data_IF_297101163884
#
_entry.id   IF_297101163884
#
_cell.length_a   1.000
_cell.length_b   1.000
_cell.length_c   1.000
_cell.angle_alpha   90.00
_cell.angle_beta   90.00
_cell.angle_gamma   90.00
#
_symmetry.space_group_name_H-M   'P 1'
#
loop_
_entity.id
_entity.type
_entity.pdbx_description
1 polymer ?
#
# COMPACT_ATOMS: atom_id res chain seq x y z
N UNK A 1 -2.66 -5.20 -36.10
CA UNK A 1 -1.38 -4.60 -35.28
C UNK A 1 -2.22 -3.96 -33.59
N UNK A 2 -3.07 -4.40 -33.74
CA UNK A 2 -3.77 -4.70 -31.90
C UNK A 2 -2.52 -5.74 -31.28
N UNK A 3 -2.48 -6.74 -31.85
CA UNK A 3 -2.42 -8.11 -31.06
C UNK A 3 -0.77 -8.34 -30.77
N UNK A 4 -0.12 -7.57 -31.71
CA UNK A 4 1.30 -7.38 -31.10
C UNK A 4 1.94 -6.56 -30.24
N UNK A 5 1.12 -5.39 -29.75
CA UNK A 5 1.60 -3.95 -29.12
C UNK A 5 0.75 -4.63 -27.47
N UNK A 6 -0.28 -5.75 -27.13
CA UNK A 6 -0.75 -6.40 -26.39
C UNK A 6 0.45 -7.73 -25.59
N UNK A 7 1.08 -7.85 -27.11
CA UNK A 7 1.80 -8.98 -26.31
C UNK A 7 2.78 -8.32 -26.05
N UNK A 8 3.68 -7.47 -26.28
CA UNK A 8 4.79 -6.94 -25.77
C UNK A 8 4.56 -6.27 -24.49
N UNK A 9 3.12 -5.70 -23.68
CA UNK A 9 2.77 -5.69 -22.36
C UNK A 9 3.27 -6.42 -21.81
N UNK A 10 3.08 -7.42 -21.98
CA UNK A 10 2.67 -8.91 -21.31
C UNK A 10 3.96 -9.92 -21.37
N UNK A 11 5.29 -9.30 -21.57
CA UNK A 11 6.56 -10.21 -21.94
C UNK A 11 7.37 -9.64 -20.64
N UNK A 12 8.35 -10.86 -20.81
CA UNK A 12 9.60 -10.63 -19.97
C UNK A 12 10.94 -10.79 -21.04
N UNK A 13 10.84 -10.66 -22.18
CA UNK A 13 11.46 -11.11 -23.04
C UNK A 13 13.06 -10.03 -22.79
N UNK A 14 14.26 -10.82 -22.66
CA UNK A 14 15.52 -10.29 -22.45
C UNK A 14 15.68 -9.59 -21.00
N UNK A 15 14.59 -9.81 -20.30
CA UNK A 15 14.48 -9.29 -18.48
C UNK A 15 15.58 -10.55 -17.67
N UNK A 16 16.46 -10.65 -16.84
CA UNK A 16 16.91 -11.67 -15.86
C UNK A 16 16.63 -11.25 -14.66
N UNK A 17 16.10 -12.19 -14.23
CA UNK A 17 15.53 -12.93 -12.69
C UNK A 17 16.29 -13.62 -11.60
N UNK A 18 16.61 -13.21 -11.01
CA UNK A 18 16.98 -13.90 -9.49
C UNK A 18 15.84 -14.36 -8.56
N UNK A 19 15.39 -15.55 -8.31
CA UNK A 19 14.39 -16.10 -7.33
C UNK A 19 14.92 -16.89 -6.44
N UNK A 20 14.97 -16.37 -5.06
CA UNK A 20 15.45 -17.07 -4.01
C UNK A 20 14.74 -18.06 -3.35
N UNK A 21 15.22 -19.03 -3.79
CA UNK A 21 14.46 -20.03 -2.67
C UNK A 21 13.23 -20.84 -4.36
N UNK A 22 13.59 -20.46 -5.31
CA UNK A 22 12.55 -20.91 -6.26
C UNK A 22 12.28 -22.31 -6.86
N UNK A 23 12.70 -23.52 -6.12
CA UNK A 23 12.37 -25.03 -6.28
C UNK A 23 11.00 -25.77 -5.83
N UNK A 24 10.59 -24.48 -4.64
CA UNK A 24 9.17 -25.06 -4.12
C UNK A 24 8.44 -24.24 -3.90
N UNK A 25 7.09 -24.27 -3.89
CA UNK A 25 5.97 -23.36 -3.65
C UNK A 25 6.20 -22.44 -4.52
N UNK A 26 5.28 -21.25 -3.81
CA UNK A 26 5.60 -20.18 -4.70
C UNK A 26 6.44 -19.48 -5.19
N UNK A 27 7.91 -19.55 -4.83
CA UNK A 27 9.15 -19.62 -5.42
C UNK A 27 9.18 -20.02 -6.95
N UNK A 28 8.45 -21.60 -6.77
CA UNK A 28 8.43 -22.47 -7.90
C UNK A 28 7.65 -22.11 -9.21
N UNK A 29 6.51 -21.62 -8.69
CA UNK A 29 5.18 -20.84 -9.28
C UNK A 29 5.59 -19.37 -9.79
N UNK A 30 6.74 -19.10 -9.15
CA UNK A 30 6.89 -17.79 -9.95
C UNK A 30 8.23 -17.78 -10.79
N UNK A 31 9.06 -18.46 -11.08
CA UNK A 31 10.22 -19.11 -11.71
C UNK A 31 9.32 -19.52 -13.46
N UNK A 32 8.38 -20.25 -12.89
CA UNK A 32 7.51 -21.04 -13.81
C UNK A 32 6.47 -19.68 -14.64
N UNK A 33 6.50 -19.38 -14.33
CA UNK A 33 5.40 -17.74 -14.69
C UNK A 33 6.71 -16.63 -15.56
N UNK A 34 7.65 -16.37 -14.58
CA UNK A 34 8.48 -15.29 -15.27
C UNK A 34 9.45 -15.86 -16.29
N UNK A 35 9.28 -17.40 -16.42
CA UNK A 35 10.11 -18.11 -17.50
C UNK A 35 8.88 -18.23 -18.71
N UNK A 36 7.75 -18.08 -18.67
CA UNK A 36 6.38 -17.89 -19.53
C UNK A 36 6.57 -17.26 -20.43
N UNK A 37 6.89 -15.68 -19.46
CA UNK A 37 6.86 -14.84 -20.13
C UNK A 37 8.29 -14.48 -20.89
N UNK A 38 8.89 -15.19 -21.10
CA UNK A 38 10.52 -15.18 -21.38
C UNK A 38 11.32 -14.59 -20.58
N UNK A 39 11.60 -14.75 -19.35
CA UNK A 39 12.84 -14.09 -18.66
C UNK A 39 13.41 -15.03 -18.59
N UNK A 40 15.40 -14.79 -18.70
CA UNK A 40 15.74 -15.65 -18.38
C UNK A 40 16.22 -15.75 -17.10
N UNK A 41 16.33 -16.78 -16.10
CA UNK A 41 16.22 -17.22 -15.03
C UNK A 41 17.40 -17.62 -14.08
N UNK A 42 18.13 -17.13 -12.51
CA UNK A 42 18.80 -17.91 -12.11
C UNK A 42 17.93 -18.05 -10.41
N UNK A 43 17.85 -19.28 -9.97
CA UNK A 43 16.96 -19.42 -8.73
C UNK A 43 17.90 -20.51 -8.07
N UNK A 44 17.78 -20.15 -6.32
CA UNK A 44 18.72 -20.71 -5.65
C UNK A 44 18.03 -22.14 -4.76
N UNK A 45 18.61 -22.92 -4.16
CA UNK A 45 17.86 -23.90 -3.05
C UNK A 45 18.91 -24.44 -2.10
N UNK A 46 18.69 -24.82 -1.31
CA UNK A 46 19.68 -25.63 -0.08
C UNK A 46 19.94 -27.27 -0.89
N UNK A 47 18.89 -27.93 -1.29
CA UNK A 47 18.61 -29.31 -1.61
C UNK A 47 19.29 -29.34 -3.49
N UNK A 48 20.22 -29.82 -3.63
CA UNK A 48 20.68 -29.92 -4.74
C UNK A 48 20.21 -31.02 -5.68
N UNK A 49 19.89 -31.85 -4.83
CA UNK A 49 19.29 -33.23 -5.97
C UNK A 49 17.57 -32.42 -6.42
N UNK A 50 17.03 -31.79 -5.66
CA UNK A 50 15.90 -31.49 -6.00
C UNK A 50 15.68 -30.30 -6.93
N UNK A 51 16.48 -29.27 -6.82
CA UNK A 51 16.99 -28.49 -7.94
C UNK A 51 17.03 -28.41 -8.57
N UNK A 52 18.56 -29.84 -8.58
CA UNK A 52 18.58 -30.46 -10.23
C UNK A 52 17.29 -30.99 -11.16
N UNK A 53 16.59 -31.79 -10.04
CA UNK A 53 15.00 -32.30 -10.75
C UNK A 53 14.32 -30.87 -11.50
N UNK A 54 14.12 -30.20 -10.30
CA UNK A 54 13.39 -28.90 -11.29
C UNK A 54 14.03 -28.23 -12.56
N UNK A 55 15.59 -28.01 -12.81
CA UNK A 55 15.85 -27.12 -13.65
C UNK A 55 16.12 -28.35 -14.91
N UNK A 56 16.15 -29.50 -14.90
CA UNK A 56 15.56 -31.27 -16.17
C UNK A 56 14.15 -30.53 -16.20
N UNK A 57 13.50 -30.44 -15.71
CA UNK A 57 11.85 -30.15 -15.84
C UNK A 57 11.74 -28.93 -16.48
N UNK A 58 12.19 -27.90 -16.30
CA UNK A 58 12.03 -26.40 -16.85
C UNK A 58 13.02 -26.36 -18.32
N UNK A 59 14.13 -27.13 -18.31
CA UNK A 59 14.64 -27.20 -19.58
C UNK A 59 13.90 -28.00 -20.83
N UNK A 60 13.05 -28.77 -19.78
CA UNK A 60 12.25 -29.88 -20.84
C UNK A 60 11.01 -29.09 -21.25
N UNK A 61 10.64 -27.83 -20.87
CA UNK A 61 9.51 -27.04 -20.91
C UNK A 61 9.89 -25.86 -21.63
N UNK A 62 10.97 -25.81 -21.73
CA UNK A 62 11.61 -24.89 -23.02
C UNK A 62 12.16 -23.90 -22.50
N UNK A 63 12.27 -23.54 -20.74
CA UNK A 63 12.67 -22.32 -20.03
C UNK A 63 13.78 -22.04 -19.95
N UNK A 64 14.52 -20.76 -19.88
CA UNK A 64 16.12 -20.54 -19.89
C UNK A 64 16.11 -20.61 -17.96
N UNK A 65 16.03 -21.49 -17.38
CA UNK A 65 16.64 -20.98 -16.01
C UNK A 65 17.93 -22.23 -16.18
N UNK A 66 18.61 -21.52 -14.82
CA UNK A 66 19.61 -22.00 -14.25
C UNK A 66 19.57 -21.99 -12.45
N UNK A 67 20.22 -22.39 -11.78
CA UNK A 67 20.70 -22.41 -10.33
C UNK A 67 22.05 -22.99 -10.14
N UNK A 68 21.89 -22.46 -8.41
CA UNK A 68 22.93 -22.61 -7.73
C UNK A 68 22.43 -23.22 -6.32
N UNK A 69 23.42 -24.10 -5.64
CA UNK A 69 22.98 -24.72 -3.95
C UNK A 69 23.69 -23.50 -3.30
N UNK A 70 22.49 -22.70 -2.75
CA UNK A 70 23.01 -21.63 -1.79
C UNK A 70 21.76 -21.79 -0.56
N UNK A 71 22.26 -21.51 0.59
CA UNK A 71 21.84 -21.93 2.39
C UNK A 71 21.80 -19.71 2.54
N UNK A 72 20.23 -19.32 2.08
CA UNK A 72 20.45 -18.13 2.17
C UNK A 72 20.59 -17.46 3.71
N UNK A 73 20.91 -18.19 4.55
CA UNK A 73 20.97 -18.16 5.85
C UNK A 73 22.88 -17.34 6.34
N UNK A 74 23.60 -18.12 5.08
CA UNK A 74 25.14 -17.84 5.17
C UNK A 74 25.26 -16.98 4.23
N UNK A 75 26.21 -15.63 5.23
CA UNK A 75 26.91 -14.69 4.22
C UNK A 75 27.42 -14.66 3.09
N UNK A 76 28.57 -15.86 2.97
CA UNK A 76 29.33 -16.28 2.34
C UNK A 76 28.84 -16.63 1.15
N UNK A 77 27.73 -17.35 0.87
CA UNK A 77 27.26 -17.93 0.25
C UNK A 77 26.23 -17.21 -0.80
N UNK A 78 25.42 -15.93 -0.06
CA UNK A 78 24.73 -14.86 -0.67
C UNK A 78 25.58 -14.17 -1.48
N UNK A 79 27.06 -13.91 -0.91
CA UNK A 79 27.73 -13.19 -1.60
C UNK A 79 29.00 -14.32 -3.20
N UNK A 80 28.42 -15.76 -2.90
CA UNK A 80 29.02 -16.57 -4.01
C UNK A 80 28.14 -16.62 -4.90
N UNK A 81 26.90 -16.63 -4.13
CA UNK A 81 25.40 -16.69 -5.20
C UNK A 81 25.00 -15.63 -5.95
N UNK A 82 25.65 -14.13 -5.73
CA UNK A 82 25.35 -12.79 -6.24
C UNK A 82 26.34 -13.10 -7.14
N UNK A 83 27.71 -13.33 -7.16
CA UNK A 83 29.20 -12.82 -8.13
C UNK A 83 28.72 -14.06 -9.13
N UNK A 84 27.74 -15.25 -9.18
CA UNK A 84 27.35 -16.27 -9.53
C UNK A 84 26.72 -15.45 -10.88
N UNK A 85 25.26 -14.70 -10.39
CA UNK A 85 24.64 -14.01 -10.54
C UNK A 85 24.86 -12.78 -11.84
N UNK A 86 25.81 -11.79 -11.70
CA UNK A 86 26.77 -11.01 -12.14
C UNK A 86 27.03 -11.59 -13.25
N UNK A 87 28.23 -12.80 -13.58
CA UNK A 87 28.79 -13.71 -14.19
C UNK A 87 28.24 -14.15 -15.28
N UNK A 88 26.69 -14.59 -14.79
CA UNK A 88 25.73 -14.91 -15.88
C UNK A 88 25.18 -14.26 -16.60
N UNK A 89 24.82 -12.66 -15.97
CA UNK A 89 24.40 -12.23 -16.26
C UNK A 89 24.39 -10.74 -16.75
N UNK A 90 26.06 -10.86 -17.48
CA UNK A 90 26.83 -9.63 -17.50
C UNK A 90 26.52 -8.46 -16.82
N UNK A 91 26.50 -8.83 -15.57
CA UNK A 91 26.26 -7.91 -14.35
C UNK A 91 24.64 -6.82 -14.48
N UNK A 92 23.86 -7.54 -15.29
CA UNK A 92 22.74 -7.25 -15.41
C UNK A 92 21.42 -7.66 -14.78
N UNK A 93 21.44 -7.60 -13.48
CA UNK A 93 19.71 -8.55 -13.45
C UNK A 93 18.47 -7.24 -13.65
N UNK A 94 17.50 -7.75 -13.94
CA UNK A 94 15.95 -6.84 -14.18
C UNK A 94 15.04 -7.33 -12.67
N UNK A 95 15.49 -8.71 -12.47
CA UNK A 95 14.61 -8.59 -11.14
C UNK A 95 15.18 -8.99 -9.96
N UNK A 96 14.78 -8.96 -8.86
CA UNK A 96 15.09 -9.80 -7.87
C UNK A 96 14.12 -10.06 -6.84
N UNK A 97 13.90 -11.24 -7.08
CA UNK A 97 12.31 -12.11 -5.85
C UNK A 97 13.31 -12.45 -4.56
N UNK A 98 13.21 -11.82 -3.42
CA UNK A 98 13.17 -12.24 -1.96
C UNK A 98 12.25 -12.98 -1.46
N UNK A 99 12.56 -14.13 -2.03
CA UNK A 99 11.44 -15.67 -1.39
C UNK A 99 11.65 -16.32 -0.49
N UNK A 100 12.84 -16.85 -0.19
CA UNK A 100 13.62 -17.34 0.49
C UNK A 100 13.22 -16.84 2.05
N UNK A 101 12.27 -17.97 2.79
CA UNK A 101 11.79 -18.01 4.04
C UNK A 101 11.48 -19.38 4.50
N UNK A 102 11.84 -19.14 6.54
CA UNK A 102 11.52 -20.30 6.66
C UNK A 102 10.84 -20.01 8.03
N UNK A 103 10.09 -21.04 8.85
CA UNK A 103 9.56 -21.20 9.83
C UNK A 103 10.00 -22.26 10.91
N UNK A 104 10.54 -22.31 12.36
CA UNK A 104 10.21 -23.13 12.82
C UNK A 104 9.27 -22.89 14.31
N UNK A 105 7.95 -23.71 14.18
CA UNK A 105 6.56 -23.32 14.77
C UNK A 105 6.76 -23.64 15.95
N UNK A 106 6.95 -22.52 17.27
CA UNK A 106 7.21 -23.27 18.51
C UNK A 106 6.26 -22.07 19.85
N UNK A 107 5.45 -22.38 20.87
CA UNK A 107 4.86 -21.37 21.31
C UNK A 107 6.05 -20.25 21.77
N UNK A 108 5.57 -18.91 22.18
CA UNK A 108 6.58 -18.14 22.53
C UNK A 108 7.59 -18.73 23.56
N UNK A 109 6.82 -18.74 24.35
CA UNK A 109 7.59 -19.08 25.88
C UNK A 109 9.03 -20.31 25.62
N UNK A 110 8.80 -21.17 24.27
CA UNK A 110 9.69 -22.29 23.90
C UNK A 110 10.41 -21.98 23.40
N UNK A 111 10.57 -20.49 22.61
CA UNK A 111 11.95 -19.82 21.63
C UNK A 111 13.02 -19.85 22.30
N UNK A 112 13.92 -20.00 21.78
CA UNK A 112 15.42 -20.12 21.66
C UNK A 112 16.09 -19.22 21.16
N UNK A 113 17.52 -18.08 21.62
CA UNK A 113 17.97 -17.11 20.68
C UNK A 113 18.61 -17.94 19.23
N UNK A 114 18.68 -19.18 19.42
CA UNK A 114 19.10 -19.75 18.26
C UNK A 114 17.81 -19.68 17.20
N UNK A 115 16.64 -19.87 17.83
CA UNK A 115 15.36 -19.59 16.73
C UNK A 115 15.18 -18.66 16.47
N UNK A 116 15.82 -17.17 17.28
CA UNK A 116 15.52 -16.26 17.03
C UNK A 116 16.36 -15.33 15.58
N UNK A 117 17.88 -16.31 15.83
CA UNK A 117 19.02 -15.75 14.94
C UNK A 117 18.56 -16.45 13.70
N UNK A 118 17.99 -17.67 13.78
CA UNK A 118 18.08 -18.44 12.37
C UNK A 118 15.97 -18.01 11.71
N UNK A 119 15.40 -17.37 12.39
CA UNK A 119 14.30 -16.73 11.64
C UNK A 119 14.88 -15.25 11.21
N UNK A 120 15.48 -14.48 11.84
CA UNK A 120 16.02 -12.83 11.18
C UNK A 120 17.77 -13.66 10.24
N UNK A 121 17.71 -14.28 10.44
CA UNK A 121 19.13 -14.25 9.47
C UNK A 121 18.56 -14.87 8.17
N UNK A 122 17.79 -16.04 8.16
CA UNK A 122 17.01 -16.79 6.69
C UNK A 122 16.24 -15.70 6.48
N UNK A 123 15.32 -14.88 7.22
CA UNK A 123 13.94 -14.28 6.37
C UNK A 123 13.91 -12.89 6.24
N UNK A 124 14.94 -12.09 6.96
CA UNK A 124 15.11 -10.55 6.83
C UNK A 124 16.55 -10.27 6.64
N UNK A 125 17.53 -10.75 7.78
CA UNK A 125 19.05 -10.54 6.88
C UNK A 125 19.51 -10.83 5.33
N UNK A 126 19.02 -11.95 4.74
CA UNK A 126 18.94 -12.37 3.82
C UNK A 126 18.61 -11.50 2.77
N UNK A 127 17.11 -10.76 2.88
CA UNK A 127 16.26 -10.01 1.62
C UNK A 127 17.44 -9.12 1.61
N UNK A 128 17.40 -8.45 2.85
CA UNK A 128 18.03 -7.27 3.24
C UNK A 128 19.91 -7.29 2.10
N UNK A 129 20.71 -8.37 2.55
CA UNK A 129 22.11 -8.27 1.93
C UNK A 129 21.82 -8.79 0.64
N UNK A 130 20.97 -9.86 -0.06
CA UNK A 130 20.91 -10.05 -1.66
C UNK A 130 20.51 -8.92 -2.30
N UNK A 131 19.79 -7.62 -1.46
CA UNK A 131 18.96 -6.69 -2.32
C UNK A 131 20.27 -5.62 -2.20
N UNK A 132 21.27 -5.76 -1.05
CA UNK A 132 22.55 -4.54 -1.05
C UNK A 132 23.61 -4.98 -2.66
N UNK A 133 23.54 -6.22 -2.72
CA UNK A 133 24.63 -7.19 -3.70
C UNK A 133 24.05 -6.87 -4.99
N UNK A 134 22.87 -7.14 -4.62
CA UNK A 134 21.89 -7.14 -6.22
C UNK A 134 21.63 -5.65 -6.80
N UNK A 135 21.92 -4.34 -6.07
CA UNK A 135 21.97 -3.13 -6.48
C UNK A 135 22.67 -2.71 -7.73
N UNK A 136 23.83 -2.88 -7.55
CA UNK A 136 24.98 -2.56 -8.66
C UNK A 136 24.59 -2.97 -9.96
N UNK A 137 23.98 -4.61 -10.21
CA UNK A 137 23.27 -5.43 -10.87
C UNK A 137 21.82 -4.46 -11.63
N UNK A 138 21.35 -4.17 -10.48
CA UNK A 138 19.65 -3.86 -10.75
C UNK A 138 19.83 -2.16 -11.44
N UNK A 139 20.98 -1.52 -10.94
CA UNK A 139 21.14 -0.50 -11.56
C UNK A 139 21.78 -0.70 -12.64
N UNK A 140 22.39 -1.63 -13.73
CA UNK A 140 23.43 -1.69 -14.47
C UNK A 140 22.23 -2.48 -15.97
N UNK A 141 21.29 -2.75 -15.08
CA UNK A 141 20.09 -3.61 -16.11
C UNK A 141 19.38 -1.77 -16.67
N UNK A 142 19.18 -0.73 -15.81
CA UNK A 142 18.43 -0.09 -16.02
C UNK A 142 17.02 -0.40 -16.06
N UNK A 143 16.74 -1.48 -15.14
CA UNK A 143 15.05 -1.84 -15.41
C UNK A 143 14.80 -2.53 -14.30
N UNK A 144 15.92 -2.31 -12.81
CA UNK A 144 15.78 -3.13 -11.91
C UNK A 144 14.17 -3.15 -11.20
N UNK A 145 14.18 -4.18 -10.76
CA UNK A 145 12.70 -4.38 -9.63
C UNK A 145 12.91 -5.70 -8.38
N UNK A 146 12.58 -5.27 -7.08
CA UNK A 146 12.81 -5.71 -5.89
C UNK A 146 11.63 -6.26 -5.50
N UNK A 147 11.38 -7.32 -5.75
CA UNK A 147 9.69 -8.11 -4.47
C UNK A 147 10.73 -8.67 -3.61
N UNK A 148 9.51 -8.16 -2.14
CA UNK A 148 9.54 -9.06 -1.25
C UNK A 148 8.28 -10.30 -0.87
N UNK A 149 8.42 -11.55 -0.62
CA UNK A 149 7.32 -12.40 -0.26
C UNK A 149 7.34 -12.25 1.38
N UNK A 150 6.44 -11.39 1.58
CA UNK A 150 6.05 -11.72 3.27
C UNK A 150 4.76 -12.47 3.41
N UNK A 151 4.30 -12.43 4.74
CA UNK A 151 3.85 -13.10 5.43
C UNK A 151 2.71 -12.53 5.89
N UNK A 152 0.97 -12.93 5.85
CA UNK A 152 0.23 -12.21 6.78
C UNK A 152 0.51 -12.35 8.09
N UNK A 153 0.77 -13.43 8.39
CA UNK A 153 1.69 -13.58 10.02
C UNK A 153 2.51 -12.18 10.58
N UNK A 154 2.86 -11.52 9.05
CA UNK A 154 3.58 -9.89 9.74
C UNK A 154 2.24 -8.85 9.76
N UNK A 155 1.60 -9.21 9.80
CA UNK A 155 0.68 -7.88 10.27
C UNK A 155 -0.74 -9.03 11.10
N UNK A 156 -0.64 -10.02 11.34
CA UNK A 156 -1.90 -10.26 12.27
C UNK A 156 -0.72 -11.27 13.28
N UNK A 157 -1.28 -11.61 14.98
CA UNK A 157 -0.83 -12.42 15.52
C UNK A 157 -0.98 -13.71 15.61
N UNK A 158 0.17 -14.94 15.23
CA UNK A 158 0.23 -16.05 15.05
C UNK A 158 -0.07 -16.85 16.38
N UNK A 159 -0.64 -17.38 16.78
CA UNK A 159 0.19 -18.14 18.33
C UNK A 159 0.96 -19.37 18.58
N UNK A 160 1.47 -19.36 17.30
CA UNK A 160 2.54 -20.23 16.99
C UNK A 160 3.42 -19.57 16.06
N UNK A 161 4.93 -19.25 16.37
CA UNK A 161 5.60 -18.72 15.43
C UNK A 161 5.58 -16.89 15.90
N UNK A 162 5.92 -16.56 17.04
CA UNK A 162 6.00 -14.60 17.19
C UNK A 162 7.04 -14.34 16.42
N UNK A 163 8.26 -14.73 16.29
CA UNK A 163 9.66 -14.78 15.66
C UNK A 163 9.21 -14.58 14.60
N UNK A 164 8.83 -15.62 14.06
CA UNK A 164 8.54 -15.46 12.26
C UNK A 164 7.73 -14.05 12.16
N UNK A 165 6.80 -13.96 12.40
CA UNK A 165 5.96 -12.64 12.79
C UNK A 165 6.80 -11.50 12.73
N UNK A 166 7.30 -11.28 13.61
CA UNK A 166 8.46 -10.76 13.69
C UNK A 166 9.33 -9.92 12.29
N UNK A 167 9.63 -10.74 11.86
CA UNK A 167 10.80 -11.13 10.36
C UNK A 167 9.98 -10.20 9.47
N UNK A 168 8.40 -10.60 9.56
CA UNK A 168 7.06 -10.35 8.31
C UNK A 168 6.66 -9.28 8.64
N UNK A 169 7.32 -8.49 10.02
CA UNK A 169 6.27 -7.53 10.82
C UNK A 169 6.30 -6.05 10.39
N UNK A 170 5.32 -5.41 9.77
CA UNK A 170 4.61 -4.22 9.78
C UNK A 170 3.55 -3.89 10.46
N UNK A 171 3.72 -3.57 11.85
CA UNK A 171 2.56 -3.14 12.55
C UNK A 171 2.71 -1.48 12.76
N UNK A 172 1.79 -0.92 12.72
CA UNK A 172 1.48 0.45 13.05
C UNK A 172 0.95 0.81 14.55
N UNK A 173 1.59 1.97 15.42
CA UNK A 173 0.29 1.52 16.07
C UNK A 173 -0.65 3.48 16.18
N UNK A 174 -1.61 3.56 16.14
CA UNK A 174 -2.82 4.34 15.26
C UNK A 174 -3.60 5.30 16.75
N UNK A 175 -3.26 6.29 16.37
CA UNK A 175 -4.77 6.92 17.32
C UNK A 175 -5.10 7.72 16.42
N UNK A 176 -6.90 8.09 16.61
CA UNK A 176 -7.82 8.05 16.21
C UNK A 176 -8.86 9.30 16.34
N UNK A 177 -9.45 10.23 15.92
CA UNK A 177 -10.64 11.16 16.56
C UNK A 177 -11.80 11.14 16.11
N UNK A 178 -13.21 11.04 16.98
CA UNK A 178 -14.66 11.05 16.64
C UNK A 178 -15.12 12.25 17.33
N UNK A 179 -16.15 13.06 16.70
CA UNK A 179 -17.13 13.29 17.61
C UNK A 179 -17.85 13.06 18.73
N UNK A 180 -18.39 11.49 18.85
CA UNK A 180 -18.80 11.06 19.26
C UNK A 180 -18.04 10.10 20.32
N UNK A 181 -18.20 10.29 21.82
CA UNK A 181 -17.31 9.61 22.44
C UNK A 181 -17.77 8.14 22.73
N UNK A 182 -19.22 7.86 22.38
CA UNK A 182 -19.94 6.47 23.25
C UNK A 182 -19.33 5.51 21.70
N UNK A 183 -19.58 6.34 20.74
CA UNK A 183 -19.44 5.32 19.24
C UNK A 183 -17.79 5.09 19.54
N UNK A 184 -16.87 6.09 19.77
CA UNK A 184 -15.49 6.01 19.58
C UNK A 184 -15.14 5.21 20.26
N UNK A 185 -15.36 4.72 21.82
CA UNK A 185 -15.24 4.18 22.80
C UNK A 185 -15.70 2.26 22.36
N UNK A 186 -17.13 2.25 21.30
CA UNK A 186 -16.90 0.44 21.45
C UNK A 186 -16.33 0.42 19.98
N UNK A 187 -16.06 1.43 19.15
CA UNK A 187 -15.01 1.58 17.89
C UNK A 187 -13.89 0.62 18.70
N UNK A 188 -12.90 1.58 19.71
CA UNK A 188 -11.83 0.99 20.74
C UNK A 188 -11.74 -0.19 21.03
N UNK A 189 -12.74 -0.71 21.72
CA UNK A 189 -13.42 -1.92 22.57
C UNK A 189 -13.20 -2.86 21.30
N UNK A 190 -13.82 -2.50 20.08
CA UNK A 190 -13.59 -4.09 19.34
C UNK A 190 -12.42 -4.11 18.48
N UNK A 191 -11.20 -2.88 18.41
CA UNK A 191 -10.04 -2.86 17.68
C UNK A 191 -9.18 -3.88 18.78
N UNK A 192 -9.70 -3.12 20.06
CA UNK A 192 -8.52 -3.93 21.04
C UNK A 192 -8.83 -5.48 21.14
N UNK A 193 -10.17 -5.70 21.17
CA UNK A 193 -10.13 -7.59 20.82
C UNK A 193 -9.98 -7.79 19.85
N UNK A 194 -9.10 -7.18 18.57
CA UNK A 194 -8.84 -7.60 17.18
C UNK A 194 -7.47 -7.66 17.32
N UNK A 195 -6.75 -7.27 18.64
CA UNK A 195 -5.33 -7.12 18.82
C UNK A 195 -4.47 -5.72 17.95
N UNK A 196 -5.53 -4.74 17.40
CA UNK A 196 -4.63 -3.79 17.49
C UNK A 196 -4.54 -3.08 18.26
N UNK A 197 -3.25 -1.89 17.78
CA UNK A 197 -2.82 -0.65 19.21
C UNK A 197 -3.35 0.26 18.81
N UNK A 198 -4.78 0.55 19.08
CA UNK A 198 -5.43 1.94 18.54
C UNK A 198 -5.79 2.91 20.08
N UNK A 199 -5.66 3.85 20.06
CA UNK A 199 -6.07 4.84 21.05
C UNK A 199 -6.72 5.69 20.34
N UNK A 200 -7.39 6.90 21.29
CA UNK A 200 -8.21 7.63 20.69
C UNK A 200 -8.87 8.68 21.37
N UNK A 201 -8.98 9.88 20.66
CA UNK A 201 -9.67 11.08 21.45
C UNK A 201 -10.77 11.93 20.96
N UNK A 202 -11.57 12.39 21.46
CA UNK A 202 -12.91 13.04 21.18
C UNK A 202 -12.43 14.13 20.56
N UNK A 203 -13.07 14.85 19.25
CA UNK A 203 -12.42 16.10 18.61
C UNK A 203 -13.63 16.05 17.43
N UNK A 204 -13.83 17.51 17.38
CA UNK A 204 -14.87 18.08 16.24
C UNK A 204 -13.60 18.77 15.27
N UNK A 205 -13.70 18.35 14.37
CA UNK A 205 -12.69 18.62 13.30
C UNK A 205 -12.91 19.89 13.17
N UNK A 206 -14.09 20.23 13.40
CA UNK A 206 -14.67 22.09 12.68
C UNK A 206 -13.98 22.76 13.55
N UNK A 207 -14.01 22.60 15.02
CA UNK A 207 -13.41 23.42 15.74
C UNK A 207 -11.84 23.45 16.06
N UNK A 208 -11.07 24.82 15.98
CA UNK A 208 -9.80 25.37 15.37
C UNK A 208 -8.72 24.24 17.27
N UNK A 209 -9.47 24.93 18.56
CA UNK A 209 -8.95 24.96 19.37
C UNK A 209 -8.76 22.90 19.95
N UNK A 210 -9.64 22.48 19.08
CA UNK A 210 -9.60 20.92 19.31
C UNK A 210 -9.03 20.08 18.72
N UNK A 211 -8.13 20.72 17.18
CA UNK A 211 -7.38 20.31 16.27
C UNK A 211 -6.11 20.37 17.12
N UNK A 212 -6.34 21.42 17.80
CA UNK A 212 -4.44 21.86 18.60
C UNK A 212 -4.62 20.73 19.78
N UNK A 213 -5.51 20.84 20.63
CA UNK A 213 -5.52 19.79 21.40
C UNK A 213 -5.43 18.46 21.15
N UNK A 214 -5.84 18.16 20.02
CA UNK A 214 -5.60 16.88 19.13
C UNK A 214 -4.41 16.05 19.24
N UNK A 215 -3.42 17.67 18.45
CA UNK A 215 -2.44 17.59 18.16
C UNK A 215 -1.46 17.10 19.22
N UNK A 216 -1.70 18.12 20.00
CA UNK A 216 -0.60 17.58 21.22
C UNK A 216 -0.97 16.13 21.97
N UNK A 217 -2.17 15.79 21.93
CA UNK A 217 -2.22 14.12 22.45
C UNK A 217 -1.23 13.87 21.75
N UNK A 218 -1.54 13.70 20.22
CA UNK A 218 -0.80 12.94 19.41
C UNK A 218 0.98 13.27 19.21
N UNK A 219 1.41 13.90 19.48
CA UNK A 219 2.63 14.78 19.99
C UNK A 219 3.01 13.50 21.16
N UNK A 220 2.58 13.80 22.27
CA UNK A 220 2.74 13.10 23.58
C UNK A 220 2.49 11.12 23.29
N UNK A 221 1.70 11.08 21.93
CA UNK A 221 1.64 9.92 22.46
C UNK A 221 2.24 8.66 21.29
N UNK A 222 2.96 9.56 20.39
CA UNK A 222 3.41 9.38 19.10
C UNK A 222 5.32 9.55 19.85
N UNK A 223 5.85 10.63 20.59
CA UNK A 223 6.98 11.25 20.87
C UNK A 223 7.90 12.25 19.97
N UNK A 224 6.85 13.00 19.66
CA UNK A 224 6.67 13.74 18.88
C UNK A 224 6.86 13.18 17.69
N UNK A 225 6.55 12.26 16.87
CA UNK A 225 7.08 11.52 15.45
C UNK A 225 5.94 10.94 15.24
N UNK A 226 5.31 11.69 14.20
CA UNK A 226 3.98 10.99 13.68
C UNK A 226 4.39 10.81 11.94
N UNK A 227 4.53 9.27 11.61
CA UNK A 227 4.62 9.01 9.97
C UNK A 227 3.63 9.08 9.31
N UNK A 228 2.01 8.67 9.77
CA UNK A 228 1.37 9.23 8.88
C UNK A 228 -0.05 9.90 9.39
N UNK A 229 -0.23 10.99 8.37
CA UNK A 229 -1.65 11.35 8.86
C UNK A 229 -2.79 11.35 7.49
N UNK A 230 -3.92 10.64 8.16
CA UNK A 230 -5.23 10.79 7.36
C UNK A 230 -6.28 11.78 7.44
N UNK A 231 -5.90 12.68 6.96
CA UNK A 231 -7.53 13.60 6.50
C UNK A 231 -8.29 12.64 5.93
N UNK A 232 -9.33 11.84 7.19
CA UNK A 232 -10.38 11.21 6.29
C UNK A 232 -12.06 12.17 6.71
N UNK A 233 -11.77 13.20 7.35
CA UNK A 233 -13.13 14.25 7.79
C UNK A 233 -13.58 14.04 6.81
N UNK A 234 -15.08 14.30 6.92
CA UNK A 234 -16.00 14.84 5.40
C UNK A 234 -17.31 14.86 5.93
N UNK A 235 -18.13 15.57 5.42
CA UNK A 235 -19.42 16.08 5.66
C UNK A 235 -19.85 16.40 4.40
N UNK A 236 -21.43 16.22 3.80
CA UNK A 236 -22.03 16.72 3.20
C UNK A 236 -23.42 17.03 3.61
N UNK A 237 -23.71 18.05 3.49
CA UNK A 237 -25.27 18.62 3.64
C UNK A 237 -25.65 18.85 1.70
N UNK A 238 -26.34 17.86 0.83
CA UNK A 238 -26.75 18.34 -0.17
C UNK A 238 -28.02 18.89 -0.45
N UNK A 239 -27.16 19.76 -1.50
CA UNK A 239 -28.64 21.04 -1.62
C UNK A 239 -28.77 21.30 -3.27
N UNK A 240 -29.83 21.77 -4.23
CA UNK A 240 -29.26 22.45 -5.19
C UNK A 240 -28.65 23.37 -4.96
N UNK A 241 -27.59 23.96 -6.22
CA UNK A 241 -26.52 25.05 -5.80
C UNK A 241 -27.25 26.60 -4.94
N UNK A 242 -28.70 26.59 -6.58
CA UNK A 242 -28.72 27.86 -5.94
C UNK A 242 -29.70 28.24 -4.33
N UNK A 243 -29.90 27.12 -3.27
CA UNK A 243 -30.76 26.59 -2.30
C UNK A 243 -29.38 26.47 -1.19
N UNK A 244 -28.43 26.84 -1.28
CA UNK A 244 -27.12 26.85 -0.32
C UNK A 244 -27.09 28.15 -0.16
N UNK A 245 -26.58 27.90 1.48
CA UNK A 245 -26.75 29.50 2.32
C UNK A 245 -25.20 29.88 2.61
N UNK A 246 -24.76 31.00 3.24
CA UNK A 246 -23.43 31.22 3.98
C UNK A 246 -23.24 29.97 4.82
N UNK A 247 -24.07 29.22 5.56
CA UNK A 247 -23.72 28.58 6.52
C UNK A 247 -23.59 26.95 6.11
N UNK A 248 -24.33 26.72 5.12
CA UNK A 248 -23.44 25.58 4.21
C UNK A 248 -22.48 25.70 3.59
N UNK A 249 -22.18 26.84 2.91
CA UNK A 249 -20.85 27.17 2.77
C UNK A 249 -19.29 26.55 3.59
N UNK A 250 -19.76 27.70 4.86
CA UNK A 250 -19.26 27.79 5.78
C UNK A 250 -18.49 26.66 6.81
N UNK A 251 -19.82 25.69 6.64
CA UNK A 251 -19.90 24.34 7.21
C UNK A 251 -19.15 23.71 6.24
N UNK A 252 -19.01 22.91 5.06
CA UNK A 252 -18.49 22.22 3.99
C UNK A 252 -17.19 22.86 4.71
N UNK A 253 -16.32 24.03 4.31
CA UNK A 253 -15.33 24.60 3.96
C UNK A 253 -14.48 24.18 5.20
N UNK A 254 -14.83 24.76 6.48
CA UNK A 254 -14.76 24.60 7.90
C UNK A 254 -14.27 22.68 8.24
N UNK A 255 -15.66 22.06 7.96
CA UNK A 255 -15.07 20.68 7.69
C UNK A 255 -14.10 19.88 6.87
N UNK A 256 -14.38 20.25 5.50
CA UNK A 256 -13.83 19.35 4.74
C UNK A 256 -12.44 19.54 3.85
N UNK A 257 -12.33 20.91 4.19
CA UNK A 257 -10.98 21.64 3.88
C UNK A 257 -9.94 22.36 5.01
N UNK A 258 -10.62 23.23 5.80
CA UNK A 258 -10.07 24.02 6.80
C UNK A 258 -9.20 23.00 8.20
N UNK A 259 -10.15 22.13 8.36
CA UNK A 259 -9.81 21.28 9.46
C UNK A 259 -8.48 20.42 8.49
N UNK A 260 -8.75 19.91 7.49
CA UNK A 260 -7.02 18.81 6.36
C UNK A 260 -6.15 20.21 6.49
N UNK A 261 -6.13 21.15 5.98
CA UNK A 261 -5.01 22.21 6.03
C UNK A 261 -4.46 22.60 7.32
N UNK A 262 -5.47 22.66 8.72
CA UNK A 262 -4.91 23.17 9.51
C UNK A 262 -3.69 22.04 10.40
N UNK A 263 -4.85 20.21 10.46
CA UNK A 263 -4.08 19.30 10.63
C UNK A 263 -2.59 18.98 10.12
N UNK A 264 -2.67 19.06 9.03
CA UNK A 264 -1.55 19.40 7.92
C UNK A 264 -0.67 20.31 8.32
N UNK A 265 -0.60 21.16 8.47
CA UNK A 265 -0.11 22.34 9.34
C UNK A 265 0.61 22.12 10.79
N UNK A 266 -0.36 21.95 11.73
CA UNK A 266 0.27 21.23 13.09
C UNK A 266 0.71 19.97 12.92
N UNK A 267 0.47 18.95 12.25
CA UNK A 267 0.93 17.86 11.93
C UNK A 267 2.86 17.94 11.53
N UNK A 268 2.81 18.98 10.76
CA UNK A 268 4.14 18.90 9.89
C UNK A 268 5.52 18.72 10.77
N UNK A 269 6.01 19.26 12.01
CA UNK A 269 7.28 19.08 12.52
C UNK A 269 6.94 17.40 12.96
N UNK A 270 5.92 17.35 13.34
CA UNK A 270 6.02 15.76 13.63
C UNK A 270 5.89 14.87 12.26
N UNK A 271 5.95 14.44 11.27
CA UNK A 271 5.86 14.67 10.29
C UNK A 271 7.52 14.31 9.47
N UNK A 272 8.17 15.55 9.58
CA UNK A 272 9.30 15.92 9.76
C UNK A 272 10.13 15.13 10.75
N UNK A 273 9.80 15.06 11.51
CA UNK A 273 11.05 14.35 12.83
C UNK A 273 10.70 12.95 12.32
N UNK A 274 9.47 12.30 11.95
CA UNK A 274 9.80 10.79 11.55
C UNK A 274 10.52 10.29 10.66
N UNK A 275 10.75 11.00 9.38
CA UNK A 275 11.90 10.88 8.74
C UNK A 275 11.09 10.28 7.23
N UNK A 276 9.92 9.93 7.79
CA UNK A 276 9.04 9.20 6.74
C UNK A 276 7.66 9.64 7.08
N UNK A 277 7.59 10.76 6.35
CA UNK A 277 6.02 11.37 6.57
C UNK A 277 4.92 11.27 5.20
N UNK A 278 3.74 10.45 5.82
CA UNK A 278 2.82 10.49 4.48
C UNK A 278 1.49 11.20 5.39
N UNK A 279 1.02 11.58 3.97
CA UNK A 279 -0.35 12.62 4.33
C UNK A 279 -1.09 12.21 3.22
N UNK A 280 -2.48 11.39 3.65
CA UNK A 280 -3.60 10.90 2.52
C UNK A 280 -4.58 11.73 3.02
N UNK A 281 -5.33 12.63 1.71
CA UNK A 281 -6.30 13.14 1.73
C UNK A 281 -7.66 12.42 1.20
N UNK A 282 -8.63 11.96 2.05
CA UNK A 282 -9.64 11.42 1.42
C UNK A 282 -10.78 12.22 0.76
N UNK A 283 -10.13 12.53 -0.48
CA UNK A 283 -11.25 13.52 -1.42
C UNK A 283 -12.18 12.70 -2.13
N UNK A 284 -12.60 12.95 -2.65
CA UNK A 284 -14.00 12.41 -3.76
C UNK A 284 -13.68 12.45 -5.38
N UNK A 285 -14.55 11.52 -5.84
CA UNK A 285 -14.51 11.26 -7.52
C UNK A 285 -15.43 13.09 -7.92
N UNK A 286 -16.37 13.23 -6.91
CA UNK A 286 -16.59 14.74 -7.25
C UNK A 286 -15.82 16.05 -7.40
N UNK A 287 -14.81 15.92 -6.67
CA UNK A 287 -13.26 16.54 -7.01
C UNK A 287 -12.70 16.52 -8.06
N UNK A 288 -13.00 15.89 -8.86
CA UNK A 288 -11.96 15.22 -10.04
C UNK A 288 -13.70 15.57 -11.50
N UNK A 289 -15.03 15.33 -11.16
CA UNK A 289 -15.45 15.64 -12.42
C UNK A 289 -17.12 15.63 -11.69
N UNK A 290 -18.21 16.57 -12.26
CA UNK A 290 -19.32 16.73 -11.96
C UNK A 290 -20.31 15.39 -11.55
N UNK A 291 -20.70 15.23 -10.59
CA UNK A 291 -22.02 13.83 -10.68
C UNK A 291 -22.97 14.47 -9.84
N UNK A 292 -23.54 15.45 -10.10
CA UNK A 292 -24.85 16.38 -9.78
C UNK A 292 -25.22 16.16 -8.21
N UNK A 293 -24.45 15.86 -7.66
CA UNK A 293 -24.42 16.39 -6.15
C UNK A 293 -23.12 17.43 -5.48
N UNK A 294 -23.44 18.06 -4.66
CA UNK A 294 -23.10 19.26 -3.76
C UNK A 294 -22.52 20.01 -4.22
N UNK A 295 -22.46 21.25 -4.85
CA UNK A 295 -20.69 21.73 -5.73
C UNK A 295 -20.01 22.31 -4.95
N UNK A 296 -20.43 22.75 -3.92
CA UNK A 296 -19.54 23.45 -2.42
C UNK A 296 -19.03 22.31 -1.86
N UNK A 297 -19.28 20.94 -1.70
CA UNK A 297 -18.63 19.64 -1.27
C UNK A 297 -17.58 19.89 -2.16
N UNK A 298 -17.98 19.51 -3.74
CA UNK A 298 -17.10 18.78 -4.66
C UNK A 298 -16.36 20.06 -4.84
N UNK A 299 -15.94 21.39 -4.45
CA UNK A 299 -14.87 21.97 -4.49
C UNK A 299 -14.41 22.10 -3.30
N UNK A 300 -14.66 21.45 -2.10
CA UNK A 300 -13.92 20.98 -0.75
C UNK A 300 -13.02 20.43 -1.82
N UNK A 301 -13.60 19.20 -2.07
CA UNK A 301 -12.86 17.85 -2.18
C UNK A 301 -11.99 18.20 -3.41
N UNK A 302 -12.36 18.44 -4.51
CA UNK A 302 -11.24 19.48 -5.43
C UNK A 302 -10.05 20.30 -4.89
N UNK A 303 -10.53 21.21 -3.81
CA UNK A 303 -9.34 22.02 -3.47
C UNK A 303 -8.06 21.06 -2.34
N UNK A 304 -8.86 20.08 -1.87
CA UNK A 304 -7.52 18.71 -1.08
C UNK A 304 -7.02 18.17 -2.22
N UNK A 305 -7.75 17.68 -3.49
CA UNK A 305 -6.54 17.43 -4.51
C UNK A 305 -5.85 18.37 -4.74
N UNK A 306 -5.67 19.90 -5.19
CA UNK A 306 -4.88 20.92 -4.88
C UNK A 306 -3.92 20.49 -3.61
N UNK A 307 -4.40 20.49 -2.61
CA UNK A 307 -3.48 20.63 -1.58
C UNK A 307 -2.43 19.37 -1.37
N UNK A 308 -3.05 18.57 -1.48
CA UNK A 308 -2.14 17.33 -1.89
C UNK A 308 -0.96 17.53 -2.58
N UNK A 309 -1.26 18.03 -4.02
CA UNK A 309 -0.29 18.49 -4.78
C UNK A 309 0.97 19.77 -4.61
N UNK A 310 0.41 20.36 -3.63
CA UNK A 310 0.99 21.45 -3.69
C UNK A 310 2.05 21.55 -1.98
N UNK A 311 1.23 20.71 -0.97
CA UNK A 311 2.05 19.75 -0.06
C UNK A 311 3.39 18.75 -0.75
N UNK A 312 2.99 18.07 -1.88
CA UNK A 312 3.75 17.01 -1.87
C UNK A 312 5.24 17.64 -2.46
N UNK A 313 4.62 19.12 -3.33
CA UNK A 313 6.16 19.55 -3.56
C UNK A 313 6.40 20.51 -2.83
N UNK A 314 5.61 21.20 -1.60
CA UNK A 314 6.76 22.42 -0.49
C UNK A 314 7.22 21.46 0.41
N UNK A 315 7.10 20.37 1.01
CA UNK A 315 7.54 19.19 1.84
C UNK A 315 8.20 18.01 1.48
N UNK A 316 8.52 18.08 0.29
CA UNK A 316 9.04 16.69 -0.39
C UNK A 316 10.76 16.90 0.23
N UNK A 317 11.24 18.15 0.29
CA UNK A 317 12.79 18.18 1.07
C UNK A 317 12.96 17.27 2.48
N UNK A 318 11.61 17.77 2.79
CA UNK A 318 11.31 16.88 4.42
C UNK A 318 10.76 15.61 4.74
N UNK A 319 11.20 15.29 3.59
CA UNK A 319 10.65 13.88 3.41
C UNK A 319 9.47 13.16 3.45
N UNK A 320 8.38 14.19 3.18
CA UNK A 320 7.44 14.37 3.39
C UNK A 320 6.54 14.13 2.09
N UNK A 321 5.49 12.54 2.22
CA UNK A 321 5.02 12.73 0.91
C UNK A 321 3.23 13.21 0.92
N UNK A 322 2.45 13.81 -0.05
CA UNK A 322 1.04 13.81 0.56
C UNK A 322 0.44 13.33 -1.07
N UNK A 323 -0.52 12.62 -0.90
CA UNK A 323 -1.32 11.71 -1.79
C UNK A 323 -2.88 12.35 -1.30
N UNK A 324 -3.64 12.73 -2.34
CA UNK A 324 -5.43 12.48 -2.63
C UNK A 324 -5.99 11.15 -3.18
N UNK A 325 -6.78 10.68 -2.41
CA UNK A 325 -7.52 9.28 -2.66
C UNK A 325 -9.32 10.05 -3.03
N UNK A 326 -9.42 10.00 -4.25
CA UNK A 326 -10.83 9.86 -4.74
C UNK A 326 -11.61 8.89 -4.66
N UNK A 327 -12.45 8.51 -3.97
CA UNK A 327 -13.60 7.39 -3.87
C UNK A 327 -14.71 7.94 -4.82
N UNK A 328 -15.21 6.99 -5.38
CA UNK A 328 -16.85 7.21 -6.13
C UNK A 328 -17.63 6.76 -4.84
N UNK A 329 -19.27 6.57 -4.69
CA UNK A 329 -20.13 6.06 -4.09
C UNK A 329 -19.67 4.94 -3.23
N UNK A 330 -18.91 4.67 -1.82
CA UNK A 330 -18.93 3.54 -1.23
C UNK A 330 -19.67 3.40 -0.19
N UNK A 331 -20.05 2.24 0.00
CA UNK A 331 -21.58 1.35 0.90
C UNK A 331 -20.79 1.77 2.33
N UNK A 332 -21.23 2.85 2.87
CA UNK A 332 -20.78 3.89 4.11
C UNK A 332 -21.78 4.24 4.97
N UNK A 333 -22.09 4.35 6.41
CA UNK A 333 -23.47 4.85 6.73
C UNK A 333 -23.39 6.12 6.46
N UNK A 334 -22.80 7.14 6.19
CA UNK A 334 -22.93 8.29 5.23
C UNK A 334 -23.56 8.52 3.93
N UNK A 335 -23.65 7.25 3.28
CA UNK A 335 -24.23 6.68 1.61
C UNK A 335 -25.69 6.34 2.30
N UNK A 336 -25.61 5.33 3.46
CA UNK A 336 -26.59 4.64 3.93
C UNK A 336 -27.76 5.53 4.42
N UNK A 337 -28.02 6.78 5.58
CA UNK A 337 -28.36 7.74 5.72
C UNK A 337 -28.56 9.24 5.24
N UNK A 338 -27.73 8.96 4.29
CA UNK A 338 -27.42 10.45 3.47
C UNK A 338 -28.25 10.56 2.16
N UNK A 339 -28.57 9.36 1.37
CA UNK A 339 -29.26 9.65 0.13
C UNK A 339 -29.97 8.71 -0.10
N UNK A 340 -30.98 8.33 -0.98
CA UNK A 340 -32.15 7.94 -1.00
C UNK A 340 -31.70 6.30 -2.07
N UNK A 341 -32.67 5.16 -2.53
CA UNK A 341 -32.36 3.98 -2.52
C UNK A 341 -32.34 4.44 -4.78
N UNK A 342 -32.94 5.32 -5.10
CA UNK A 342 -32.91 6.31 -6.54
C UNK A 342 -31.42 6.32 -6.66
N UNK A 343 -30.97 7.20 -5.99
CA UNK A 343 -29.66 7.68 -6.03
C UNK A 343 -28.87 6.23 -5.80
N UNK A 344 -29.01 5.72 -5.18
CA UNK A 344 -27.94 4.41 -5.26
C UNK A 344 -27.55 3.68 -6.41
N UNK A 345 -29.06 3.38 -6.96
CA UNK A 345 -29.20 2.71 -8.15
C UNK A 345 -28.97 3.47 -9.29
N UNK A 346 -29.39 4.70 -9.25
CA UNK A 346 -28.55 5.41 -10.37
C UNK A 346 -27.14 5.63 -10.08
N UNK A 347 -26.32 5.70 -9.30
CA UNK A 347 -24.42 5.40 -9.22
C UNK A 347 -24.69 3.79 -9.70
N UNK A 348 -25.09 3.02 -8.89
CA UNK A 348 -24.60 1.63 -9.66
C UNK A 348 -25.02 1.43 -10.93
N UNK A 349 -25.94 1.85 -11.51
CA UNK A 349 -26.23 1.76 -13.36
C UNK A 349 -24.93 2.98 -13.69
N UNK A 350 -24.42 3.62 -13.23
CA UNK A 350 -23.66 4.42 -14.16
C UNK A 350 -22.46 4.20 -13.85
N UNK A 351 -21.61 3.78 -12.86
CA UNK A 351 -20.92 2.92 -12.70
C UNK A 351 -20.14 1.81 -13.50
N UNK A 352 -19.47 1.88 -14.45
CA UNK A 352 -19.05 0.38 -15.21
C UNK A 352 -18.86 -1.13 -14.48
N UNK A 353 -18.47 -1.31 -13.08
CA UNK A 353 -18.33 -2.25 -12.31
C UNK A 353 -19.61 -2.32 -11.90
N UNK A 354 -21.10 -1.70 -11.93
CA UNK A 354 -22.20 -1.95 -11.89
C UNK A 354 -22.52 -2.13 -10.38
N UNK A 355 -21.77 -1.64 -9.51
CA UNK A 355 -22.23 -1.82 -8.21
C UNK A 355 -21.15 -0.20 -7.37
N UNK A 356 -21.72 0.15 -6.13
CA UNK A 356 -20.77 0.81 -5.23
C UNK A 356 -19.88 -0.22 -4.72
N UNK A 357 -18.71 0.93 -4.57
CA UNK A 357 -17.26 0.46 -3.41
C UNK A 357 -17.75 0.13 -2.90
N UNK A 358 -16.76 -1.23 -1.71
CA UNK A 358 -16.65 -1.51 -0.84
C UNK A 358 -15.80 -0.59 0.31
N UNK A 359 -15.50 -0.19 1.54
CA UNK A 359 -14.93 0.37 2.35
C UNK A 359 -13.39 -0.11 2.06
N UNK A 360 -13.08 -1.59 2.23
CA UNK A 360 -12.05 -2.00 1.68
C UNK A 360 -11.47 -1.88 0.81
N UNK A 361 -11.76 -1.62 0.12
CA UNK A 361 -11.55 -1.27 -1.42
C UNK A 361 -10.41 -0.05 -1.58
N UNK A 362 -10.89 1.04 -0.58
CA UNK A 362 -10.43 2.17 0.06
C UNK A 362 -9.46 2.29 0.55
N UNK A 363 -9.49 1.15 1.89
CA UNK A 363 -8.46 1.33 3.03
C UNK A 363 -7.42 0.47 2.37
N UNK A 364 -7.53 -0.64 1.52
CA UNK A 364 -6.22 -1.30 1.30
C UNK A 364 -5.25 0.04 0.14
N UNK A 365 -6.09 0.40 -0.59
CA UNK A 365 -5.23 1.71 -0.87
C UNK A 365 -4.80 2.99 -0.40
N UNK A 366 -5.51 3.51 1.18
CA UNK A 366 -4.15 3.93 2.08
C UNK A 366 -3.56 3.50 2.37
N UNK A 367 -3.66 1.85 2.69
CA UNK A 367 -2.96 0.98 3.33
C UNK A 367 -1.51 0.91 2.84
N UNK A 368 -1.50 0.51 1.40
CA UNK A 368 -0.06 0.89 0.21
C UNK A 368 0.40 2.00 0.23
N UNK A 369 -0.32 3.54 -0.31
CA UNK A 369 0.20 4.91 -0.07
C UNK A 369 0.96 5.02 1.12
N UNK A 370 0.82 4.30 2.39
CA UNK A 370 1.41 4.44 3.14
C UNK A 370 2.42 3.88 4.13
N UNK A 371 2.87 2.61 2.66
CA UNK A 371 3.62 1.98 2.86
C UNK A 371 4.99 2.42 2.22
N UNK A 372 6.58 2.09 2.65
CA UNK A 372 7.69 1.98 1.97
C UNK A 372 7.14 1.85 0.40
N UNK A 373 7.08 0.91 0.10
CA UNK A 373 6.53 0.35 -1.37
C UNK A 373 6.45 1.49 -2.49
N UNK A 374 5.32 2.50 -1.75
CA UNK A 374 4.97 4.15 -2.51
C UNK A 374 5.88 5.10 -2.16
N UNK A 375 7.21 4.89 -1.85
CA UNK A 375 7.57 5.92 -1.47
C UNK A 375 8.41 6.80 -1.97
N UNK A 376 7.56 6.67 -3.98
CA UNK A 376 7.58 7.22 -4.88
C UNK A 376 6.42 7.95 -5.43
N UNK A 377 5.81 8.06 -4.92
CA UNK A 377 4.25 8.01 -5.25
C UNK A 377 3.72 9.58 -4.46
N UNK A 378 3.63 10.62 -4.87
CA UNK A 378 3.48 11.67 -4.46
C UNK A 378 3.07 12.82 -4.86
N UNK A 379 1.62 13.84 -4.77
CA UNK A 379 1.12 15.05 -5.13
C UNK A 379 0.13 14.10 -6.44
N UNK A 380 -0.47 12.67 -6.45
CA UNK A 380 -0.96 12.49 -7.56
C UNK A 380 -2.49 12.46 -6.86
N UNK A 381 -3.43 12.63 -7.54
CA UNK A 381 -5.38 12.25 -6.95
C UNK A 381 -5.23 10.90 -7.80
N UNK A 382 -5.47 9.88 -7.09
CA UNK A 382 -6.13 8.24 -7.66
C UNK A 382 -7.56 8.00 -7.18
N UNK A 383 -8.18 8.10 -8.33
CA UNK A 383 -9.57 7.87 -8.44
C UNK A 383 -9.97 6.08 -7.50
N UNK A 384 -10.69 5.84 -7.23
CA UNK A 384 -11.10 4.44 -6.99
C UNK A 384 -12.30 4.25 -6.68
N UNK A 385 -12.77 4.39 -8.09
CA UNK A 385 -14.34 5.05 -8.87
C UNK A 385 -15.12 3.73 -9.43
N UNK A 386 -14.14 2.47 -9.73
CA UNK A 386 -15.09 1.81 -10.90
C UNK A 386 -14.99 1.91 -12.35
N UNK A 387 -14.14 2.98 -12.22
CA UNK A 387 -14.14 3.43 -13.84
C UNK A 387 -15.41 4.52 -13.86
N UNK A 388 -16.25 5.45 -12.97
CA UNK A 388 -16.46 6.85 -13.16
C UNK A 388 -16.56 7.16 -13.60
N UNK A 389 -15.26 8.25 -13.31
CA UNK A 389 -14.70 9.15 -13.95
C UNK A 389 -13.71 9.32 -15.15
N UNK A 390 -13.78 7.78 -15.82
CA UNK A 390 -13.66 7.64 -17.14
C UNK A 390 -14.29 7.18 -17.79
N UNK A 391 -15.53 6.76 -17.56
CA UNK A 391 -16.66 6.60 -18.39
C UNK A 391 -17.17 7.69 -19.37
N UNK A 392 -16.46 8.28 -20.32
CA UNK A 392 -17.16 9.00 -21.44
C UNK A 392 -18.36 8.85 -22.35
N UNK A 393 -17.58 7.96 -23.33
CA UNK A 393 -19.19 7.72 -24.26
C UNK A 393 -19.17 6.34 -24.83
N UNK A 394 -20.39 5.69 -24.00
CA UNK A 394 -20.73 4.23 -24.76
C UNK A 394 -21.86 3.96 -25.91
N UNK A 395 -21.07 3.75 -27.08
CA UNK A 395 -22.11 3.58 -28.12
C UNK A 395 -21.81 1.44 -28.23
N UNK A 396 -23.15 1.17 -27.82
CA UNK A 396 -23.45 -0.07 -28.05
C UNK A 396 -24.27 0.04 -29.09
N UNK A 397 -23.59 -0.50 -30.70
CA UNK A 397 -24.24 -0.72 -31.98
C UNK A 397 -25.06 -1.93 -31.59
N UNK A 398 -26.28 -2.36 -31.54
CA UNK A 398 -27.16 -3.51 -31.41
C UNK A 398 -26.79 -4.18 -30.14
N UNK A 399 -28.12 -3.52 -29.31
CA UNK A 399 -28.23 -4.36 -27.23
C UNK A 399 -29.43 -5.24 -27.94
#
# INVERSE_FOLDING_TARGET
MAGEDQRRRWSLQGKTALVTGGTKGIGHAIVEELAGFGAIIHTCARDEAHLNECLSDWKNKGFQVTGSVCDASSWTEREKLMQTVSTLFDAKLSILINNVGAIRSKPTIENTAEDFSFHISTNLESAYHFSQLAHPLLKSSGCGNIVFISSVAGVVSFGISSIYCATKGFGAIIHTCARDEAHLNECLSDWKKKGFQVTGSVCDASSWTEREKLMQTVSTLFDAKLSILINNVGAIRSKPTIENTAEDFSFHISTNLESAYHFSQLAHPLLKSSGCGSIVFISSVTGVVSCGVSSIYSATKGAMNQLARNLACEWASDGIRAIAIAPAVIATPLVEYGFDDEFKKAMESTNPLGRLGKPEEVASLVAFLCMPAASYITGQTICVDGGLSVKGFSYQPHA
#
